data_IF_090715312614
#
_entry.id   IF_090715312614
#
_cell.length_a   1.000
_cell.length_b   1.000
_cell.length_c   1.000
_cell.angle_alpha   90.00
_cell.angle_beta   90.00
_cell.angle_gamma   90.00
#
_symmetry.space_group_name_H-M   'P 1'
#
loop_
_entity.id
_entity.type
_entity.pdbx_description
1 polymer ?
#
# COMPACT_ATOMS: atom_id res chain seq x y z
N UNK A 1 6.15 33.51 3.46
CA UNK A 1 5.81 32.02 3.46
C UNK A 1 4.68 31.43 2.95
N UNK A 2 4.95 30.46 1.69
CA UNK A 2 4.28 29.71 0.72
C UNK A 2 2.53 29.70 1.38
N UNK A 3 1.52 29.54 0.32
CA UNK A 3 0.42 29.67 1.08
C UNK A 3 0.64 27.84 0.62
N UNK A 4 0.04 27.08 1.74
CA UNK A 4 -0.16 25.52 1.79
C UNK A 4 -0.94 25.26 0.93
N UNK A 5 -0.07 23.93 0.37
CA UNK A 5 -0.94 22.93 -1.30
C UNK A 5 -2.27 22.62 -1.34
N UNK A 6 -3.16 23.46 -1.66
CA UNK A 6 -4.45 22.85 -2.10
C UNK A 6 -4.58 21.42 -1.90
N UNK A 7 -5.78 20.95 -1.07
CA UNK A 7 -6.07 19.47 -0.69
C UNK A 7 -6.18 18.52 -1.37
N UNK A 8 -6.62 19.16 -3.01
CA UNK A 8 -7.00 18.15 -4.11
C UNK A 8 -5.51 18.03 -4.91
N UNK A 9 -4.19 18.26 -4.25
CA UNK A 9 -3.12 17.88 -4.65
C UNK A 9 -2.45 16.68 -3.94
N UNK A 10 -3.14 16.31 -2.73
CA UNK A 10 -2.47 15.12 -2.12
C UNK A 10 -3.28 13.74 -2.68
N UNK A 11 -2.13 12.99 -2.77
CA UNK A 11 -2.79 11.28 -2.97
C UNK A 11 -2.03 10.40 -1.95
N UNK A 12 -2.65 9.71 -1.05
CA UNK A 12 -2.16 8.11 -0.14
C UNK A 12 -1.81 7.43 -1.30
N UNK A 13 -0.78 6.97 -1.02
CA UNK A 13 -0.56 5.56 -2.16
C UNK A 13 -0.15 4.27 -0.98
N UNK A 14 -0.33 2.93 -1.36
CA UNK A 14 -0.35 2.17 -0.83
C UNK A 14 0.08 0.93 -1.86
N UNK A 15 1.67 0.28 -1.91
CA UNK A 15 1.26 -0.75 -2.63
C UNK A 15 1.57 -2.13 -2.16
N UNK A 16 1.18 -3.48 -2.53
CA UNK A 16 1.11 -5.10 -1.79
C UNK A 16 1.71 -5.76 -2.97
N UNK A 17 3.10 -5.80 -2.40
CA UNK A 17 3.73 -7.00 -3.22
C UNK A 17 4.17 -8.38 -2.89
N UNK A 18 4.34 -9.00 -3.90
CA UNK A 18 4.10 -10.54 -3.62
C UNK A 18 6.40 -10.56 -3.98
N UNK A 19 6.33 -11.90 -3.66
CA UNK A 19 8.27 -12.41 -3.95
C UNK A 19 8.18 -13.15 -5.59
N UNK A 20 8.89 -12.43 -6.36
CA UNK A 20 9.17 -13.49 -7.39
C UNK A 20 11.33 -13.57 -7.38
N UNK A 21 11.35 -14.92 -8.50
CA UNK A 21 12.67 -15.16 -8.29
C UNK A 21 12.84 -16.45 -6.82
N UNK A 22 14.10 -16.68 -7.51
CA UNK A 22 14.24 -18.20 -6.33
C UNK A 22 14.19 -17.58 -4.91
N UNK A 23 13.23 -18.35 -3.92
CA UNK A 23 12.87 -17.74 -2.54
C UNK A 23 11.83 -16.79 -2.34
N UNK A 24 10.95 -16.35 -3.38
CA UNK A 24 10.27 -15.46 -3.37
C UNK A 24 11.25 -13.88 -2.79
N UNK A 25 12.49 -13.44 -2.90
CA UNK A 25 13.03 -12.48 -2.64
C UNK A 25 12.97 -11.07 -2.99
N UNK A 26 12.65 -11.30 -4.68
CA UNK A 26 12.70 -9.41 -5.53
C UNK A 26 11.04 -9.70 -4.87
N UNK A 27 10.55 -8.13 -4.70
CA UNK A 27 9.53 -8.14 -5.08
C UNK A 27 8.86 -7.68 -6.14
N UNK A 28 7.62 -7.83 -6.62
CA UNK A 28 6.69 -7.49 -7.33
C UNK A 28 5.86 -6.89 -6.71
N UNK A 29 4.62 -5.85 -7.43
CA UNK A 29 3.64 -5.43 -7.48
C UNK A 29 2.42 -5.68 -7.53
N UNK A 30 1.91 -6.34 -6.93
CA UNK A 30 0.52 -7.03 -6.84
C UNK A 30 -0.69 -6.22 -7.03
N UNK A 31 -0.83 -5.28 -5.81
CA UNK A 31 -1.86 -4.85 -6.03
C UNK A 31 -1.02 -3.30 -5.81
N UNK A 32 -2.15 -2.23 -6.11
CA UNK A 32 -1.89 -0.46 -5.94
C UNK A 32 -2.74 0.12 -4.74
N UNK A 33 -3.27 0.59 -4.16
CA UNK A 33 -4.28 1.37 -3.45
C UNK A 33 -3.83 2.97 -3.58
N UNK A 34 -4.93 3.60 -4.05
CA UNK A 34 -5.13 4.97 -3.98
C UNK A 34 -6.02 5.80 -3.42
N UNK A 35 -5.83 6.56 -2.53
CA UNK A 35 -6.54 7.43 -1.91
C UNK A 35 -6.88 8.67 -2.12
N UNK A 36 -7.43 9.70 -2.50
CA UNK A 36 -7.69 11.66 -2.24
C UNK A 36 -7.42 11.36 -0.72
N UNK A 37 -7.31 13.09 -0.70
CA UNK A 37 -7.16 13.77 1.04
C UNK A 37 -8.37 13.41 1.85
N UNK A 38 -9.57 12.90 1.22
CA UNK A 38 -10.91 12.94 1.83
C UNK A 38 -11.17 11.52 2.29
N UNK A 39 -9.88 10.47 1.60
CA UNK A 39 -10.16 9.02 1.66
C UNK A 39 -11.17 8.37 0.86
N UNK A 40 -11.42 8.80 -0.01
CA UNK A 40 -11.74 8.24 -1.34
C UNK A 40 -10.85 7.94 -1.87
N UNK A 41 -11.53 6.19 -2.91
CA UNK A 41 -11.06 5.61 -3.31
C UNK A 41 -11.03 6.51 -5.00
N UNK A 42 -9.59 6.32 -5.30
CA UNK A 42 -9.48 7.14 -6.10
C UNK A 42 -8.71 5.98 -7.57
N UNK A 43 -8.07 4.93 -7.11
CA UNK A 43 -7.76 3.56 -7.58
C UNK A 43 -7.36 3.06 -6.69
N UNK A 44 -7.94 1.39 -7.04
CA UNK A 44 -7.60 0.37 -6.42
C UNK A 44 -7.55 -0.59 -7.85
N UNK A 45 -6.76 -1.38 -7.67
CA UNK A 45 -6.64 -2.61 -8.65
C UNK A 45 -5.38 -3.44 -8.40
N UNK A 46 -5.52 -4.69 -8.62
CA UNK A 46 -4.62 -5.88 -8.88
C UNK A 46 -3.65 -5.51 -10.18
N UNK A 47 -2.68 -5.96 -9.74
CA UNK A 47 -2.01 -6.38 -11.13
C UNK A 47 -1.31 -7.53 -11.26
N UNK A 48 -1.55 -7.43 -12.55
CA UNK A 48 -0.94 -8.93 -13.47
C UNK A 48 0.56 -9.17 -13.50
N UNK A 49 1.17 -10.27 -12.77
CA UNK A 49 2.77 -10.23 -12.83
C UNK A 49 3.01 -10.26 -14.26
N UNK A 50 3.95 -9.69 -14.35
CA UNK A 50 5.12 -9.73 -15.50
C UNK A 50 5.95 -10.88 -15.18
N UNK A 51 5.88 -11.77 -13.83
CA UNK A 51 7.15 -12.78 -14.05
C UNK A 51 6.54 -13.69 -13.43
N UNK A 52 6.24 -15.18 -13.18
CA UNK A 52 6.24 -16.30 -12.10
C UNK A 52 6.21 -15.94 -10.66
N UNK A 53 5.17 -15.94 -9.81
CA UNK A 53 5.04 -15.28 -8.78
C UNK A 53 5.39 -16.67 -7.78
N UNK A 54 6.92 -16.72 -6.60
CA UNK A 54 6.83 -17.94 -6.20
C UNK A 54 6.77 -17.84 -4.57
N UNK A 55 6.04 -16.78 -4.18
CA UNK A 55 5.78 -16.16 -2.85
C UNK A 55 4.62 -15.35 -2.97
N UNK A 56 3.49 -15.76 -2.92
CA UNK A 56 2.34 -14.76 -2.46
C UNK A 56 2.64 -13.65 -1.50
N UNK A 57 3.17 -13.87 -0.53
CA UNK A 57 3.24 -13.72 1.10
C UNK A 57 1.33 -13.70 1.50
N UNK A 58 0.77 -14.81 1.46
CA UNK A 58 -0.70 -14.90 1.28
C UNK A 58 -0.92 -14.57 3.01
N UNK A 59 -0.52 -15.13 4.07
CA UNK A 59 -0.15 -15.14 5.18
C UNK A 59 -0.28 -13.56 6.13
N UNK A 60 0.31 -12.28 5.33
CA UNK A 60 0.31 -11.11 5.27
C UNK A 60 -0.37 -10.26 4.26
N UNK A 61 -0.51 -10.47 3.11
CA UNK A 61 -1.05 -10.17 2.58
C UNK A 61 -2.45 -10.37 1.67
N UNK A 62 -3.22 -11.30 1.83
CA UNK A 62 -4.36 -11.99 1.98
C UNK A 62 -4.59 -12.15 -0.02
N UNK A 63 -3.27 -12.49 -0.59
CA UNK A 63 -3.25 -11.95 -1.90
C UNK A 63 -3.17 -13.89 -2.41
N UNK A 64 -4.19 -13.73 -3.34
CA UNK A 64 -4.07 -15.54 -4.15
C UNK A 64 -4.16 -15.19 -5.59
N UNK A 65 -3.84 -16.26 -6.36
CA UNK A 65 -3.01 -16.21 -7.93
C UNK A 65 -4.91 -15.57 -8.66
N UNK A 66 -5.81 -16.31 -7.65
CA UNK A 66 -6.84 -15.98 -8.33
C UNK A 66 -7.35 -14.10 -8.33
N UNK A 67 -7.09 -13.44 -7.71
CA UNK A 67 -6.86 -12.22 -7.67
C UNK A 67 -6.29 -11.87 -8.90
N UNK A 68 -4.56 -11.95 -8.77
CA UNK A 68 -4.14 -11.43 -10.15
C UNK A 68 -4.41 -12.07 -11.28
N UNK A 69 -4.99 -12.65 -11.95
CA UNK A 69 -5.27 -13.57 -12.95
C UNK A 69 -7.22 -12.81 -13.13
N UNK A 70 -7.72 -12.16 -12.45
CA UNK A 70 -8.92 -11.29 -12.76
C UNK A 70 -8.82 -11.13 -13.51
N UNK A 71 -10.44 -11.03 -14.16
CA UNK A 71 -10.42 -9.78 -15.11
C UNK A 71 -10.04 -8.31 -15.05
N UNK A 72 -10.35 -8.42 -13.64
CA UNK A 72 -10.06 -6.91 -12.89
C UNK A 72 -9.33 -6.67 -13.07
N UNK A 73 -7.78 -7.22 -12.89
CA UNK A 73 -6.58 -7.49 -13.11
C UNK A 73 -6.02 -6.53 -13.71
N UNK A 74 -5.40 -5.14 -13.87
CA UNK A 74 -4.24 -4.56 -15.04
C UNK A 74 -3.17 -5.01 -15.44
N UNK A 75 -2.93 -4.84 -16.63
CA UNK A 75 -1.25 -4.71 -16.96
C UNK A 75 -0.60 -3.91 -16.19
N UNK A 76 0.47 -4.28 -16.19
CA UNK A 76 1.79 -3.51 -15.58
C UNK A 76 2.00 -2.27 -15.58
N UNK A 77 1.86 -2.36 -17.70
CA UNK A 77 2.64 -0.84 -18.46
C UNK A 77 1.09 -0.05 -18.53
N UNK A 78 0.14 -0.38 -18.49
CA UNK A 78 -1.13 0.40 -17.97
C UNK A 78 -1.05 0.86 -16.76
N UNK A 79 -0.51 0.29 -15.67
CA UNK A 79 -1.02 1.10 -14.39
C UNK A 79 0.33 1.92 -14.83
N UNK A 80 1.37 1.40 -15.19
CA UNK A 80 2.29 3.13 -15.04
C UNK A 80 2.53 4.08 -15.79
N UNK A 81 1.61 3.62 -17.41
CA UNK A 81 0.92 4.86 -17.16
C UNK A 81 -0.34 6.07 -16.99
N UNK A 82 -1.25 5.01 -16.54
CA UNK A 82 -2.47 5.44 -15.66
C UNK A 82 -1.85 6.52 -14.47
N UNK A 83 -0.85 6.11 -13.36
CA UNK A 83 -0.52 6.70 -12.42
C UNK A 83 0.73 7.86 -12.63
N UNK A 84 1.63 7.22 -14.11
CA UNK A 84 2.27 8.52 -14.42
C UNK A 84 1.54 10.07 -14.28
N UNK A 85 0.49 9.59 -14.98
CA UNK A 85 -0.28 10.44 -15.33
C UNK A 85 -1.36 11.27 -13.95
N UNK A 86 -1.20 10.68 -12.95
CA UNK A 86 -2.02 10.53 -12.43
C UNK A 86 -1.38 11.37 -10.81
N UNK A 87 -0.10 11.43 -10.55
CA UNK A 87 0.80 11.91 -10.19
C UNK A 87 1.46 13.00 -10.17
N UNK A 88 1.17 13.63 -11.63
CA UNK A 88 1.76 14.79 -11.93
C UNK A 88 1.07 15.95 -11.08
N UNK A 89 2.13 16.82 -10.46
CA UNK A 89 1.52 17.39 -9.82
C UNK A 89 1.44 17.33 -8.55
N UNK A 90 1.04 16.47 -8.06
CA UNK A 90 -0.02 15.72 -6.61
C UNK A 90 1.57 15.69 -5.56
N UNK A 91 0.91 15.87 -4.48
CA UNK A 91 1.40 14.64 -3.31
C UNK A 91 1.55 14.10 -2.73
N UNK A 92 2.57 13.03 -2.66
CA UNK A 92 2.33 11.90 -2.53
C UNK A 92 2.26 11.45 -1.17
N UNK A 93 1.46 11.17 -0.37
CA UNK A 93 1.95 10.43 1.22
C UNK A 93 1.30 9.13 1.24
N UNK A 94 2.39 8.41 2.11
CA UNK A 94 2.86 6.68 2.19
C UNK A 94 3.48 6.36 3.38
N UNK A 95 3.82 5.11 2.95
CA UNK A 95 4.65 4.54 4.21
C UNK A 95 5.42 3.98 3.54
N UNK A 96 7.02 4.41 3.42
CA UNK A 96 7.94 3.84 2.81
C UNK A 96 8.02 3.92 1.27
N UNK A 97 7.55 5.03 0.64
CA UNK A 97 7.04 5.84 -0.53
C UNK A 97 8.41 5.25 -1.48
N UNK A 98 9.12 5.53 -1.19
CA UNK A 98 10.72 4.60 -2.04
C UNK A 98 10.62 3.08 -2.64
N UNK A 99 10.22 2.47 -1.56
CA UNK A 99 10.02 1.02 -1.65
C UNK A 99 8.52 1.18 -2.73
N UNK A 100 7.73 2.14 -2.95
CA UNK A 100 6.52 1.38 -3.88
C UNK A 100 6.68 2.42 -5.04
N UNK A 101 7.68 3.69 -5.27
CA UNK A 101 8.26 4.04 -6.61
C UNK A 101 8.52 3.12 -6.79
N UNK A 102 9.72 2.58 -6.36
CA UNK A 102 11.09 1.62 -6.89
C UNK A 102 9.96 0.29 -7.82
N UNK A 103 8.99 -0.15 -6.98
CA UNK A 103 8.42 -1.42 -7.37
C UNK A 103 7.32 -0.45 -9.14
N UNK A 104 7.11 0.39 -8.84
CA UNK A 104 6.15 0.45 -9.66
C UNK A 104 7.21 1.07 -11.11
N UNK A 105 8.45 1.51 -10.70
CA UNK A 105 9.42 2.04 -11.53
C UNK A 105 8.91 3.31 -11.98
N UNK A 106 8.12 4.46 -10.93
CA UNK A 106 8.13 5.99 -11.08
C UNK A 106 8.42 6.50 -10.30
N UNK A 107 9.23 7.82 -11.25
CA UNK A 107 9.88 8.91 -10.77
C UNK A 107 9.02 10.08 -9.57
N UNK A 108 9.37 9.96 -8.78
CA UNK A 108 8.38 11.66 -7.90
C UNK A 108 9.69 12.53 -7.52
N UNK A 109 8.92 13.78 -7.44
CA UNK A 109 10.23 14.41 -7.03
C UNK A 109 9.49 14.63 -5.20
N UNK A 110 11.31 14.53 -4.90
CA UNK A 110 11.43 14.41 -3.41
C UNK A 110 10.46 15.35 -2.68
N UNK A 111 10.92 16.67 -3.18
CA UNK A 111 9.62 18.16 -2.37
C UNK A 111 8.27 18.11 -2.21
N UNK A 112 7.74 17.23 -3.15
CA UNK A 112 6.50 16.16 -3.24
C UNK A 112 6.10 15.01 -2.77
N UNK A 113 7.19 14.71 -1.88
CA UNK A 113 6.98 13.06 -1.10
C UNK A 113 6.58 13.44 0.39
N UNK A 114 5.58 13.03 0.75
CA UNK A 114 5.53 12.83 2.44
C UNK A 114 6.18 11.32 2.48
N UNK A 115 6.65 10.78 3.22
CA UNK A 115 7.16 9.57 3.61
C UNK A 115 7.07 9.58 4.96
N UNK A 116 5.92 8.80 5.70
CA UNK A 116 5.59 8.72 6.89
C UNK A 116 6.24 7.73 7.97
N UNK A 117 7.33 6.79 7.25
CA UNK A 117 8.03 5.60 7.62
C UNK A 117 9.34 6.74 8.34
N UNK A 118 10.00 7.52 7.81
CA UNK A 118 10.71 8.82 8.40
C UNK A 118 10.65 8.99 9.71
N UNK A 119 9.42 9.16 10.23
CA UNK A 119 9.48 10.07 11.48
C UNK A 119 8.88 9.31 12.50
N UNK A 120 9.63 8.09 13.84
CA UNK A 120 8.91 8.15 14.46
C UNK A 120 7.56 8.24 15.01
N UNK A 121 7.06 9.45 15.17
CA UNK A 121 5.71 10.52 16.27
C UNK A 121 4.82 10.14 14.59
N UNK A 122 4.94 10.70 13.90
CA UNK A 122 4.41 10.92 12.59
C UNK A 122 3.69 9.09 12.54
N UNK A 123 4.82 8.25 12.38
CA UNK A 123 4.53 6.94 12.41
C UNK A 123 3.07 6.42 13.45
N UNK A 124 3.68 6.32 14.66
CA UNK A 124 2.27 6.44 15.45
C UNK A 124 1.24 7.19 14.92
N UNK A 125 1.09 8.33 15.00
CA UNK A 125 -0.04 9.20 14.45
C UNK A 125 -0.37 8.54 13.19
N UNK A 126 0.11 8.31 12.64
CA UNK A 126 -0.80 7.57 10.97
C UNK A 126 -1.26 6.39 11.37
N UNK A 127 -0.55 5.44 12.42
CA UNK A 127 -1.45 4.63 12.77
C UNK A 127 -2.61 4.48 13.46
N UNK A 128 -2.54 5.49 14.30
CA UNK A 128 -3.49 5.74 15.48
C UNK A 128 -4.55 6.50 14.51
N UNK A 129 -4.21 7.00 13.69
CA UNK A 129 -5.43 7.89 12.62
C UNK A 129 -5.83 7.00 11.85
N UNK A 130 -4.97 5.74 10.83
CA UNK A 130 -5.68 4.57 10.30
C UNK A 130 -6.58 3.86 10.94
N UNK A 131 -6.28 3.19 12.22
CA UNK A 131 -6.90 3.00 13.40
C UNK A 131 -8.43 3.53 13.06
N UNK A 132 -8.36 4.67 13.54
CA UNK A 132 -9.54 5.65 14.02
C UNK A 132 -10.82 5.56 12.65
N UNK A 133 -10.09 5.79 11.62
CA UNK A 133 -10.95 5.89 9.95
C UNK A 133 -11.34 4.53 9.51
N UNK A 134 -10.96 3.24 10.40
CA UNK A 134 -11.72 1.88 9.79
C UNK A 134 -11.81 1.04 11.17
N UNK A 135 -12.04 1.54 12.03
CA UNK A 135 -11.81 0.80 13.73
C UNK A 135 -13.22 0.17 13.63
N UNK A 136 -14.42 0.77 12.91
CA UNK A 136 -15.40 -0.77 12.80
C UNK A 136 -15.60 -1.70 11.92
N UNK A 137 -14.54 -1.56 11.19
CA UNK A 137 -14.29 -2.65 10.47
C UNK A 137 -13.26 -3.48 11.18
N UNK A 138 -11.94 -2.80 11.07
CA UNK A 138 -11.12 -3.44 11.68
C UNK A 138 -11.50 -4.24 12.94
N UNK A 139 -12.04 -3.90 13.99
CA UNK A 139 -12.77 -4.43 15.78
C UNK A 139 -13.99 -5.81 15.29
N UNK A 140 -14.64 -5.45 13.95
CA UNK A 140 -15.76 -6.77 13.55
C UNK A 140 -14.65 -7.54 12.48
N UNK A 141 -13.22 -7.36 12.07
CA UNK A 141 -12.17 -8.47 12.05
C UNK A 141 -11.75 -9.22 13.15
N UNK A 142 -11.58 -8.98 14.22
CA UNK A 142 -11.16 -9.52 14.93
C UNK A 142 -12.05 -9.89 16.05
N UNK A 143 -13.52 -9.28 16.11
CA UNK A 143 -14.62 -10.67 16.46
C UNK A 143 -14.80 -11.58 15.37
N UNK A 144 -14.78 -12.02 14.57
CA UNK A 144 -14.93 -12.76 13.61
C UNK A 144 -13.43 -13.33 13.68
N UNK A 145 -12.91 -13.26 14.36
CA UNK A 145 -11.43 -14.25 14.04
C UNK A 145 -10.46 -14.10 12.77
N UNK A 146 -10.79 -13.11 12.28
CA UNK A 146 -10.42 -12.99 10.71
C UNK A 146 -9.38 -11.76 11.03
N UNK A 147 -8.14 -12.01 11.74
CA UNK A 147 -7.12 -10.68 12.09
C UNK A 147 -6.36 -10.78 10.72
N UNK A 148 -6.23 -9.13 10.46
CA UNK A 148 -5.86 -8.58 9.49
C UNK A 148 -4.13 -8.94 9.56
N UNK A 149 -3.42 -9.23 9.78
CA UNK A 149 -2.56 -9.50 9.81
C UNK A 149 -2.15 -10.93 10.52
N UNK A 150 -1.25 -11.68 10.47
CA UNK A 150 0.39 -13.10 10.81
C UNK A 150 0.17 -12.18 12.44
N UNK A 151 -0.36 -13.16 13.70
CA UNK A 151 -0.07 -12.84 14.94
C UNK A 151 1.03 -12.37 15.03
N UNK A 152 1.78 -10.89 15.69
CA UNK A 152 3.27 -10.58 16.44
C UNK A 152 3.43 -12.27 16.64
N UNK A 153 4.78 -11.99 16.76
CA UNK A 153 5.82 -13.30 17.04
C UNK A 153 5.65 -13.93 18.08
N UNK A 154 5.74 -15.25 18.37
CA UNK A 154 5.56 -15.77 19.84
C UNK A 154 5.93 -15.16 20.81
N UNK A 155 7.51 -14.53 20.55
CA UNK A 155 7.85 -13.63 21.42
C UNK A 155 6.99 -12.42 22.22
N UNK A 156 6.35 -12.05 21.91
CA UNK A 156 5.03 -11.05 21.63
C UNK A 156 3.72 -11.39 22.71
N UNK A 157 3.74 -12.55 22.38
CA UNK A 157 2.55 -12.95 22.57
C UNK A 157 2.01 -12.60 24.33
N UNK A 158 2.85 -12.30 25.15
CA UNK A 158 2.90 -11.77 26.38
C UNK A 158 2.41 -10.64 26.30
N UNK A 159 2.00 -10.23 25.44
CA UNK A 159 1.94 -8.30 25.05
C UNK A 159 0.05 -8.29 24.83
N UNK A 160 -0.65 -9.40 24.67
CA UNK A 160 -1.54 -9.95 23.74
C UNK A 160 -2.51 -10.69 24.56
N UNK A 161 -2.01 -10.55 26.12
CA UNK A 161 -2.78 -11.43 27.12
C UNK A 161 -3.01 -10.64 27.99
#
# INVERSE_FOLDING_TARGET
>A
MAPPPAIDRFLAISCTNVGVGPGGTTNLVARVAIVDYRGTTVFDKYVRPTTTVTDYRTASTGLTEAHLYSADAWQFGMIQTYLSNLFRGKILVGHSLWHDLAVLGLPHPAVDTRDVALYQLENARAALDLYRSDADAWEAAISNGNWPCALPPSTFSRCYI
#
